data_IF_644781489748
#
_entry.id   IF_644781489748
#
_cell.length_a   1.000
_cell.length_b   1.000
_cell.length_c   1.000
_cell.angle_alpha   90.00
_cell.angle_beta   90.00
_cell.angle_gamma   90.00
#
_symmetry.space_group_name_H-M   'P 1'
#
loop_
_entity.id
_entity.type
_entity.pdbx_description
1 polymer ?
#
# COMPACT_ATOMS: atom_id res chain seq x y z
N UNK A 1 -15.61 -36.76 58.83
CA UNK A 1 -15.10 -35.72 58.38
C UNK A 1 -14.85 -35.63 57.28
N UNK A 2 -15.15 -35.19 55.94
CA UNK A 2 -14.87 -35.24 54.34
C UNK A 2 -14.31 -33.71 54.39
N UNK A 3 -13.13 -33.76 54.12
CA UNK A 3 -12.41 -32.13 53.27
C UNK A 3 -13.05 -31.89 51.73
N UNK A 4 -13.87 -31.26 51.75
CA UNK A 4 -14.17 -31.09 50.25
C UNK A 4 -13.11 -30.03 49.89
N UNK A 5 -11.71 -30.35 48.92
CA UNK A 5 -10.82 -29.57 48.26
C UNK A 5 -11.33 -28.91 46.85
N UNK A 6 -12.14 -27.54 47.28
CA UNK A 6 -12.35 -26.69 46.48
C UNK A 6 -11.50 -26.43 45.16
N UNK A 7 -11.34 -27.02 43.80
CA UNK A 7 -10.42 -27.12 42.56
C UNK A 7 -10.74 -25.87 41.90
N UNK A 8 -10.41 -24.69 42.03
CA UNK A 8 -10.30 -23.50 41.50
C UNK A 8 -9.66 -23.50 40.20
N UNK A 9 -10.55 -23.84 39.06
CA UNK A 9 -10.09 -23.45 37.96
C UNK A 9 -10.10 -22.06 37.13
N UNK A 10 -8.40 -21.41 37.42
CA UNK A 10 -8.08 -20.60 37.04
C UNK A 10 -8.43 -20.52 35.27
N UNK A 11 -9.40 -20.08 34.98
CA UNK A 11 -9.46 -19.79 33.35
C UNK A 11 -8.30 -18.78 32.88
N UNK A 12 -7.23 -18.95 32.23
CA UNK A 12 -6.28 -18.25 32.02
C UNK A 12 -7.33 -17.47 30.86
N UNK A 13 -7.70 -16.40 30.68
CA UNK A 13 -8.64 -15.88 29.34
C UNK A 13 -7.26 -15.24 28.25
N UNK A 14 -6.76 -16.16 27.37
CA UNK A 14 -6.65 -15.98 26.04
C UNK A 14 -6.99 -14.77 25.54
N UNK A 15 -6.23 -13.36 26.06
CA UNK A 15 -6.34 -12.10 26.06
C UNK A 15 -5.34 -12.03 24.59
N UNK A 16 -6.10 -12.37 23.79
CA UNK A 16 -6.26 -12.15 22.04
C UNK A 16 -5.84 -10.59 22.17
N UNK A 17 -4.72 -10.28 21.80
CA UNK A 17 -4.30 -8.53 21.67
C UNK A 17 -4.54 -8.67 20.19
N UNK A 18 -5.54 -8.29 20.54
CA UNK A 18 -5.83 -7.62 18.55
C UNK A 18 -5.21 -6.63 17.97
N UNK A 19 -4.21 -7.13 17.37
CA UNK A 19 -3.42 -5.93 17.08
C UNK A 19 -4.03 -5.16 15.55
N UNK A 20 -4.90 -3.94 16.55
CA UNK A 20 -5.05 -2.79 15.40
C UNK A 20 -4.07 -2.69 14.40
N UNK A 21 -3.80 -3.67 13.53
CA UNK A 21 -2.68 -3.00 12.23
C UNK A 21 -3.78 -1.99 11.49
N UNK A 22 -4.25 -0.73 12.22
CA UNK A 22 -4.15 0.45 11.77
C UNK A 22 -3.35 0.11 10.43
N UNK A 23 -3.40 0.24 8.88
CA UNK A 23 -2.27 0.53 7.97
C UNK A 23 -1.94 1.56 8.27
N UNK A 24 -0.83 2.25 8.32
CA UNK A 24 -0.69 3.16 8.48
C UNK A 24 0.18 3.60 7.04
N UNK A 25 -1.12 3.39 6.29
CA UNK A 25 -0.71 4.12 4.74
C UNK A 25 -0.15 5.34 4.64
N UNK A 26 -0.66 6.46 5.57
CA UNK A 26 0.32 7.21 5.04
C UNK A 26 1.56 7.71 5.60
N UNK A 27 1.96 6.74 6.30
CA UNK A 27 3.75 7.03 7.28
C UNK A 27 4.25 5.82 6.40
N UNK A 28 3.48 4.77 6.33
CA UNK A 28 4.86 3.53 5.44
C UNK A 28 4.67 3.61 4.13
N UNK A 29 3.62 3.32 2.98
CA UNK A 29 3.10 3.55 1.64
C UNK A 29 3.18 4.56 0.84
N UNK A 30 2.49 5.33 1.31
CA UNK A 30 2.21 7.18 0.79
C UNK A 30 3.35 7.56 0.45
N UNK A 31 4.73 7.55 0.95
CA UNK A 31 6.03 8.17 1.11
C UNK A 31 6.04 7.88 -0.13
N UNK A 32 6.26 6.37 -0.64
CA UNK A 32 7.08 5.53 -1.64
C UNK A 32 6.57 5.98 -2.54
N UNK A 33 4.92 5.69 -3.18
CA UNK A 33 4.24 6.23 -4.13
C UNK A 33 4.32 7.49 -4.62
N UNK A 34 4.25 8.56 -3.42
CA UNK A 34 4.58 9.95 -3.89
C UNK A 34 6.08 10.31 -4.08
N UNK A 35 7.12 9.70 -3.81
CA UNK A 35 8.47 9.56 -4.10
C UNK A 35 9.04 9.18 -5.71
N UNK A 36 8.36 7.88 -5.75
CA UNK A 36 8.55 6.92 -7.10
C UNK A 36 7.17 6.29 -7.91
N UNK A 37 6.35 7.16 -7.81
CA UNK A 37 4.98 6.51 -8.94
C UNK A 37 4.08 7.51 -9.22
N UNK A 38 3.66 8.28 -8.29
CA UNK A 38 2.70 9.31 -8.41
C UNK A 38 3.32 10.55 -9.62
N UNK A 39 4.26 10.98 -9.50
CA UNK A 39 4.94 11.72 -10.87
C UNK A 39 4.38 11.40 -11.78
N UNK A 40 4.21 10.16 -12.30
CA UNK A 40 4.05 9.29 -13.81
C UNK A 40 2.28 8.87 -13.76
N UNK A 41 2.28 8.90 -12.62
CA UNK A 41 0.53 7.62 -12.40
C UNK A 41 -0.44 8.81 -11.27
N UNK A 42 -0.60 9.65 -11.75
CA UNK A 42 -1.58 10.54 -11.01
C UNK A 42 -3.01 11.21 -12.25
N UNK A 43 -3.83 11.62 -11.73
CA UNK A 43 -4.96 12.07 -12.30
C UNK A 43 -4.79 13.49 -13.64
N UNK A 44 -4.94 13.48 -14.60
CA UNK A 44 -5.07 14.64 -15.47
C UNK A 44 -4.70 15.97 -15.10
N UNK A 45 -3.80 16.50 -15.56
CA UNK A 45 -3.29 17.75 -15.15
C UNK A 45 -2.88 19.04 -16.01
N UNK A 46 -3.18 19.75 -15.73
CA UNK A 46 -2.44 21.17 -17.11
C UNK A 46 -1.08 21.31 -16.39
N UNK A 47 -0.04 21.54 -17.61
CA UNK A 47 1.00 21.99 -17.14
C UNK A 47 1.01 23.32 -17.39
N UNK A 48 2.00 24.07 -16.64
CA UNK A 48 2.27 25.87 -17.32
C UNK A 48 2.21 26.16 -18.11
N UNK A 49 2.77 25.56 -19.00
CA UNK A 49 2.36 25.53 -20.33
C UNK A 49 1.09 25.29 -21.44
N UNK A 50 -0.10 24.98 -20.48
CA UNK A 50 -1.34 25.01 -20.79
C UNK A 50 -1.87 23.52 -21.11
N UNK A 51 -0.17 22.29 -21.50
CA UNK A 51 -0.54 21.51 -22.32
C UNK A 51 -0.84 20.16 -20.97
N UNK A 52 -2.30 18.98 -21.65
CA UNK A 52 -2.72 18.57 -20.37
C UNK A 52 -2.14 17.22 -20.40
N UNK A 53 -1.63 16.32 -19.29
CA UNK A 53 -0.92 15.88 -18.91
C UNK A 53 -1.59 14.46 -18.75
N UNK A 54 -1.87 13.39 -19.07
CA UNK A 54 -2.63 12.23 -18.60
C UNK A 54 -2.13 10.97 -18.01
N UNK A 55 -2.20 10.35 -17.44
CA UNK A 55 -1.68 9.28 -16.22
C UNK A 55 -0.50 8.92 -17.24
N UNK A 56 0.15 7.91 -16.99
CA UNK A 56 0.79 6.59 -17.82
C UNK A 56 0.33 5.57 -17.52
N UNK A 57 -0.51 4.60 -18.55
CA UNK A 57 -0.94 3.34 -18.33
C UNK A 57 -2.63 3.55 -17.75
N UNK A 58 -3.26 4.56 -17.75
CA UNK A 58 -4.35 5.13 -17.26
C UNK A 58 -4.48 4.73 -16.01
N UNK A 59 -3.49 4.36 -15.25
CA UNK A 59 -3.08 4.19 -13.63
C UNK A 59 -3.40 5.34 -12.68
N UNK A 60 -3.92 5.75 -12.00
CA UNK A 60 -4.03 6.72 -11.30
C UNK A 60 -3.93 6.33 -9.53
N UNK A 61 -2.87 6.74 -9.00
CA UNK A 61 -2.43 6.40 -7.31
C UNK A 61 -2.40 7.86 -6.60
N UNK A 62 -2.49 8.81 -7.24
CA UNK A 62 -2.56 9.68 -6.02
C UNK A 62 -4.60 10.20 -6.01
N UNK A 63 -4.98 9.28 -5.86
CA UNK A 63 -6.46 8.99 -5.35
C UNK A 63 -6.56 7.63 -4.70
N UNK A 64 -7.31 7.79 -3.31
CA UNK A 64 -8.18 6.32 -3.02
C UNK A 64 -8.80 5.57 -3.81
N UNK A 65 -9.58 6.25 -4.41
CA UNK A 65 -10.11 5.05 -5.63
C UNK A 65 -9.51 5.24 -7.36
N UNK A 66 -8.07 5.69 -6.87
CA UNK A 66 -7.66 5.20 -8.36
C UNK A 66 -6.57 4.14 -7.92
N UNK A 67 -6.22 4.14 -6.57
CA UNK A 67 -5.22 2.84 -5.64
C UNK A 67 -6.04 1.49 -5.96
N UNK A 68 -7.33 1.76 -5.57
CA UNK A 68 -8.03 0.41 -5.68
C UNK A 68 -7.99 -0.17 -6.93
N UNK A 69 -8.29 0.38 -8.12
CA UNK A 69 -7.95 -0.21 -9.01
C UNK A 69 -7.08 -1.23 -9.48
N UNK A 70 -5.54 -0.55 -8.90
CA UNK A 70 -4.51 -1.51 -9.09
C UNK A 70 -4.49 -2.72 -8.06
N UNK A 71 -5.13 -2.97 -6.97
CA UNK A 71 -4.70 -3.72 -6.08
C UNK A 71 -5.85 -4.26 -5.69
N UNK A 72 -5.53 -6.00 -5.55
CA UNK A 72 -6.83 -6.82 -4.99
C UNK A 72 -6.45 -7.04 -3.51
N UNK A 73 -7.24 -6.40 -2.25
CA UNK A 73 -6.87 -6.64 -0.97
C UNK A 73 -6.85 -7.78 -0.54
N UNK A 74 -5.74 -7.70 0.56
CA UNK A 74 -5.53 -9.19 0.97
C UNK A 74 -5.45 -10.16 0.36
N UNK A 75 -4.57 -9.72 -1.08
CA UNK A 75 -3.59 -10.57 -1.78
C UNK A 75 -2.92 -9.68 -2.82
N UNK A 76 -1.60 -9.66 -2.25
CA UNK A 76 -0.48 -8.70 -3.22
C UNK A 76 0.28 -9.08 -4.36
N UNK A 77 0.25 -10.86 -4.26
CA UNK A 77 0.55 -11.46 -6.03
C UNK A 77 -0.69 -11.31 -7.03
N UNK A 78 -1.60 -11.07 -6.63
CA UNK A 78 -2.57 -10.63 -7.08
C UNK A 78 -3.03 -9.37 -7.46
N UNK A 79 -2.46 -8.39 -6.54
CA UNK A 79 -2.39 -7.12 -7.19
C UNK A 79 -1.75 -6.25 -8.12
N UNK A 80 -2.17 -5.73 -9.35
CA UNK A 80 -1.16 -5.26 -10.29
C UNK A 80 -0.42 -4.67 -9.90
N UNK A 81 -0.06 -3.77 -8.96
CA UNK A 81 0.81 -2.56 -8.40
C UNK A 81 2.13 -3.34 -7.43
N UNK A 82 1.69 -4.76 -7.22
CA UNK A 82 2.59 -5.19 -6.27
C UNK A 82 3.41 -5.82 -7.49
N UNK A 83 2.78 -6.62 -8.19
CA UNK A 83 3.21 -7.45 -9.45
C UNK A 83 4.22 -6.37 -10.00
N UNK A 84 3.80 -5.38 -10.51
CA UNK A 84 4.53 -4.49 -11.14
C UNK A 84 6.23 -3.97 -10.53
N UNK A 85 6.03 -4.19 -9.64
CA UNK A 85 6.92 -3.47 -8.87
C UNK A 85 8.28 -4.89 -8.16
N UNK A 86 7.97 -6.02 -8.46
CA UNK A 86 8.67 -7.60 -8.13
C UNK A 86 9.22 -8.12 -9.71
N UNK A 87 8.48 -7.84 -10.81
CA UNK A 87 9.33 -8.02 -11.89
C UNK A 87 10.30 -8.15 -11.72
N UNK A 88 10.83 -8.94 -12.38
CA UNK A 88 12.27 -8.63 -12.83
C UNK A 88 12.82 -7.52 -13.41
N UNK A 89 13.49 -6.80 -13.18
CA UNK A 89 14.60 -5.54 -13.83
C UNK A 89 14.54 -5.17 -14.97
N UNK A 90 14.67 -6.28 -15.74
CA UNK A 90 14.87 -6.59 -17.07
C UNK A 90 13.44 -6.41 -17.82
N UNK A 91 12.24 -6.97 -17.22
CA UNK A 91 10.79 -6.63 -18.05
C UNK A 91 10.80 -5.23 -17.82
N UNK A 92 10.33 -5.42 -19.13
CA UNK A 92 9.85 -3.77 -19.96
C UNK A 92 8.28 -3.07 -18.94
N UNK A 93 7.99 -3.91 -18.46
CA UNK A 93 7.09 -3.92 -17.33
C UNK A 93 7.11 -3.34 -16.39
N UNK A 94 8.25 -3.52 -15.53
CA UNK A 94 8.69 -3.13 -14.02
C UNK A 94 8.82 -1.77 -13.49
N UNK A 95 8.20 -1.58 -12.79
CA UNK A 95 8.20 -0.39 -12.23
C UNK A 95 8.98 -0.15 -10.89
N UNK A 96 9.54 1.37 -10.33
CA UNK A 96 9.56 2.33 -11.60
C UNK A 96 10.43 1.94 -12.58
N UNK A 97 10.66 2.41 -13.92
CA UNK A 97 11.11 2.32 -15.14
C UNK A 97 12.86 2.43 -14.71
N UNK A 98 13.65 1.88 -14.84
CA UNK A 98 14.99 1.98 -14.93
C UNK A 98 15.36 3.65 -15.83
N UNK A 99 16.08 3.87 -14.73
CA UNK A 99 16.54 5.43 -14.78
C UNK A 99 15.59 6.36 -15.11
N UNK A 100 14.35 6.59 -14.59
CA UNK A 100 13.73 7.28 -14.04
C UNK A 100 13.43 7.12 -12.56
N UNK A 101 13.28 6.25 -11.83
CA UNK A 101 13.26 6.19 -10.26
C UNK A 101 14.06 5.18 -9.71
N UNK A 102 14.64 4.97 -8.52
CA UNK A 102 15.35 4.13 -8.08
C UNK A 102 14.30 3.10 -7.90
N UNK A 103 14.61 1.68 -8.17
CA UNK A 103 13.65 0.35 -7.90
C UNK A 103 13.08 0.76 -6.21
N UNK A 104 12.23 -0.03 -5.83
CA UNK A 104 11.93 -0.08 -4.08
C UNK A 104 12.79 -1.05 -2.98
N UNK A 105 12.98 -0.41 -2.36
CA UNK A 105 13.77 -1.08 -0.94
C UNK A 105 13.05 -2.26 -1.15
N UNK A 106 13.78 -3.11 0.06
CA UNK A 106 13.49 -3.92 0.87
C UNK A 106 12.28 -3.52 1.74
N UNK A 107 12.73 -2.62 2.29
CA UNK A 107 11.92 -2.33 3.17
C UNK A 107 10.45 -1.93 2.40
N UNK A 108 10.60 -0.87 1.84
CA UNK A 108 9.49 -0.34 0.70
C UNK A 108 8.39 -1.63 0.32
N UNK A 109 8.75 -2.61 -0.38
CA UNK A 109 8.15 -3.91 -0.78
C UNK A 109 7.68 -4.38 0.54
N UNK A 110 8.07 -4.75 1.41
CA UNK A 110 7.90 -5.50 3.05
C UNK A 110 6.46 -4.86 3.17
N UNK A 111 6.31 -3.00 3.60
CA UNK A 111 5.76 -2.07 3.93
C UNK A 111 4.17 -2.18 2.44
N UNK A 112 4.73 -2.13 1.20
CA UNK A 112 3.95 -2.13 0.63
C UNK A 112 3.20 -3.69 0.14
N UNK A 113 3.64 -4.54 0.39
CA UNK A 113 2.62 -5.76 0.54
C UNK A 113 2.34 -6.01 1.61
N UNK A 114 2.87 -5.65 3.26
CA UNK A 114 1.81 -5.61 4.23
C UNK A 114 0.62 -5.42 4.25
N UNK A 115 0.51 -3.63 3.79
CA UNK A 115 0.00 -2.98 3.80
C UNK A 115 -1.58 -3.46 3.07
N UNK A 116 -1.01 -3.97 1.34
CA UNK A 116 -1.99 -4.84 0.86
C UNK A 116 -2.50 -5.97 1.45
N UNK A 117 -1.81 -7.14 2.15
CA UNK A 117 -2.05 -7.99 2.72
C UNK A 117 -3.08 -7.78 4.10
N UNK A 118 -2.93 -6.53 4.79
CA UNK A 118 -3.98 -6.33 5.80
C UNK A 118 -5.24 -5.45 5.41
N UNK A 119 -5.44 -5.51 4.12
CA UNK A 119 -6.84 -5.18 2.90
C UNK A 119 -6.43 -3.45 2.56
N UNK A 120 -5.17 -3.24 2.07
CA UNK A 120 -5.00 -1.96 1.30
C UNK A 120 -6.18 -0.59 2.23
N UNK A 121 -6.38 -0.38 3.29
CA UNK A 121 -6.60 0.70 3.76
C UNK A 121 -6.10 2.33 3.45
N UNK A 122 -6.92 2.70 2.97
CA UNK A 122 -5.63 4.37 3.07
C UNK A 122 -6.50 5.02 4.11
N UNK A 123 -6.91 4.83 5.06
CA UNK A 123 -7.58 5.78 5.92
C UNK A 123 -8.57 6.63 5.59
N UNK A 124 -7.92 7.93 6.59
CA UNK A 124 -8.89 9.42 6.18
C UNK A 124 -8.05 10.02 4.97
N UNK A 125 -7.16 9.30 4.19
CA UNK A 125 -6.20 9.96 3.14
C UNK A 125 -7.41 10.11 1.94
N UNK A 126 -7.29 11.52 1.40
CA UNK A 126 -8.31 12.48 0.41
C UNK A 126 -7.55 12.30 -1.04
N UNK A 127 -6.53 11.80 -0.69
CA UNK A 127 -5.34 12.08 -2.13
C UNK A 127 -4.48 12.93 -1.87
N UNK A 128 -3.38 13.11 -2.99
CA UNK A 128 -2.13 13.88 -3.13
C UNK A 128 -2.77 14.76 -4.29
N UNK A 129 -2.43 16.12 -3.45
CA UNK A 129 -2.62 17.46 -4.90
C UNK A 129 -1.16 17.71 -4.99
N UNK A 130 -0.98 17.84 -6.24
CA UNK A 130 0.42 18.18 -6.80
C UNK A 130 -0.11 20.07 -7.36
N UNK A 131 0.40 20.96 -6.44
CA UNK A 131 0.32 22.27 -7.07
C UNK A 131 1.41 22.20 -8.12
N UNK A 132 0.87 22.69 -9.56
CA UNK A 132 2.00 22.94 -10.59
C UNK A 132 2.54 24.33 -10.45
#
# INVERSE_FOLDING_TARGET
MALRAIIIFLTIGNLSTLRLFGSEFTKTVLPTLQKKCISCHREPYKTKYGRIKKPKGKLILNTPNGIKKSILPNNPNQSLLYKRVTLDKEDDKFMPPLGKEEPLTEKELKNLRDWIQSGAKTDNWKGTNFNN
#
